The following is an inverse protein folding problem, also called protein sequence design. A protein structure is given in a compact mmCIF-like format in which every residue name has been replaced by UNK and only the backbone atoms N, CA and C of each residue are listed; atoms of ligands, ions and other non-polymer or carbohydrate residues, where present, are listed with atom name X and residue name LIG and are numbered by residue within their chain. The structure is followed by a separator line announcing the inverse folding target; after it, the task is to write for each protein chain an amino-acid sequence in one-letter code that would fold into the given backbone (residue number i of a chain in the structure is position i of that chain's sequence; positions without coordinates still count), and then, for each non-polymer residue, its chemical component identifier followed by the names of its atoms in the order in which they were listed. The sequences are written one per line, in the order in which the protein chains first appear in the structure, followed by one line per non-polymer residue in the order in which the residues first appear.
data_IF_920019084846
#
_entry.id   IF_920019084846
#
_cell.length_a   1.000
_cell.length_b   1.000
_cell.length_c   1.000
_cell.angle_alpha   90.00
_cell.angle_beta   90.00
_cell.angle_gamma   90.00
#
_symmetry.space_group_name_H-M   'P 1'
#
loop_
_entity.id
_entity.type
_entity.pdbx_description
1 polymer ?
#
# COMPACT_ATOMS: atom_id res chain seq x y z
N UNK A 1 18.24 27.82 -11.73
CA UNK A 1 17.40 27.36 -10.56
C UNK A 1 16.40 26.78 -11.43
N UNK A 2 15.58 25.81 -10.97
CA UNK A 2 14.25 25.39 -11.56
C UNK A 2 13.30 26.21 -10.35
N UNK A 3 12.49 26.90 -11.24
CA UNK A 3 11.27 27.91 -10.89
C UNK A 3 10.48 27.34 -9.35
N UNK A 4 10.37 25.82 -9.63
CA UNK A 4 9.44 25.03 -8.32
C UNK A 4 9.91 23.91 -8.48
N UNK A 5 9.83 23.40 -7.03
CA UNK A 5 10.33 21.98 -6.50
C UNK A 5 9.27 21.55 -5.90
N UNK A 6 8.74 20.09 -6.34
CA UNK A 6 7.62 19.83 -6.50
C UNK A 6 7.93 18.39 -4.89
N UNK A 7 7.37 18.30 -4.12
CA UNK A 7 7.69 16.80 -3.43
C UNK A 7 6.74 15.95 -3.57
N UNK A 8 6.58 14.86 -4.19
CA UNK A 8 5.75 13.83 -3.97
C UNK A 8 6.23 12.80 -3.16
N UNK A 9 5.28 12.70 -2.10
CA UNK A 9 4.98 11.63 -1.19
C UNK A 9 4.70 10.24 -1.97
N UNK A 10 5.24 9.54 -2.49
CA UNK A 10 4.70 8.13 -2.99
C UNK A 10 4.97 6.98 -2.49
N UNK A 11 4.68 5.70 -3.51
CA UNK A 11 4.59 4.41 -3.35
C UNK A 11 3.86 3.71 -3.75
N UNK A 12 2.94 4.14 -4.46
CA UNK A 12 1.62 4.15 -4.67
C UNK A 12 1.62 4.16 -6.83
N UNK A 13 0.94 3.24 -7.76
CA UNK A 13 0.99 3.81 -9.49
C UNK A 13 0.16 5.02 -9.40
N UNK A 14 -0.47 5.45 -8.25
CA UNK A 14 -1.08 6.91 -8.94
C UNK A 14 -0.07 7.78 -8.65
N UNK A 15 0.40 8.00 -7.83
CA UNK A 15 1.72 8.92 -7.31
C UNK A 15 2.63 8.67 -8.64
N UNK A 16 3.02 7.73 -8.84
CA UNK A 16 4.11 7.23 -10.36
C UNK A 16 3.27 7.45 -11.50
N UNK A 17 2.14 7.89 -11.75
CA UNK A 17 1.37 8.58 -13.08
C UNK A 17 1.62 9.94 -12.81
N UNK A 18 1.31 10.06 -11.62
CA UNK A 18 1.34 11.92 -11.30
C UNK A 18 2.52 12.50 -11.89
N UNK A 19 3.65 11.97 -11.22
CA UNK A 19 4.77 12.05 -11.59
C UNK A 19 5.34 12.04 -13.14
N UNK A 20 4.95 11.19 -13.75
CA UNK A 20 5.08 11.43 -15.07
C UNK A 20 4.26 12.12 -15.72
N UNK A 21 3.07 12.26 -15.47
CA UNK A 21 2.52 13.68 -15.99
C UNK A 21 3.31 15.04 -15.38
N UNK A 22 3.43 15.48 -14.17
CA UNK A 22 4.40 16.44 -14.13
C UNK A 22 5.25 16.71 -14.60
N UNK A 23 6.47 15.62 -14.85
CA UNK A 23 7.64 15.91 -15.38
C UNK A 23 7.14 16.38 -16.98
N UNK A 24 6.65 15.85 -17.73
CA UNK A 24 5.96 16.29 -18.89
C UNK A 24 5.45 17.34 -19.16
N UNK A 25 4.32 17.58 -17.76
CA UNK A 25 3.48 19.11 -18.71
C UNK A 25 4.51 20.65 -17.65
N UNK A 26 5.98 19.99 -16.82
CA UNK A 26 6.35 20.86 -16.13
C UNK A 26 8.13 21.16 -16.27
N UNK A 27 8.54 21.47 -17.77
CA UNK A 27 9.80 20.67 -18.24
C UNK A 27 11.23 21.80 -17.46
N UNK A 28 10.60 22.91 -16.57
CA UNK A 28 11.34 23.84 -15.58
C UNK A 28 11.06 23.23 -14.26
N UNK A 29 10.08 22.40 -13.78
CA UNK A 29 10.34 22.36 -12.35
C UNK A 29 10.91 20.95 -11.77
N UNK A 30 11.55 20.78 -10.83
CA UNK A 30 12.41 20.10 -9.93
C UNK A 30 11.35 19.49 -9.28
N UNK A 31 10.56 17.64 -10.47
CA UNK A 31 9.78 17.06 -9.53
C UNK A 31 10.87 15.59 -8.53
N UNK A 32 10.69 15.29 -7.34
CA UNK A 32 10.87 14.47 -6.36
C UNK A 32 10.27 14.13 -6.00
N UNK A 33 10.18 12.38 -6.14
CA UNK A 33 9.45 10.95 -5.74
C UNK A 33 10.25 10.87 -4.65
N UNK A 34 9.38 10.37 -3.01
CA UNK A 34 9.60 9.71 -2.51
C UNK A 34 9.35 8.52 -2.09
N UNK A 35 10.20 7.85 -1.91
CA UNK A 35 9.67 6.32 -1.93
C UNK A 35 10.01 5.94 0.04
N UNK A 36 9.23 4.94 0.63
CA UNK A 36 9.63 4.32 1.72
C UNK A 36 10.73 3.56 2.00
N UNK A 37 11.32 2.95 0.81
CA UNK A 37 12.44 1.93 0.70
C UNK A 37 12.29 1.01 1.29
N UNK A 38 10.47 0.77 0.31
CA UNK A 38 10.00 -0.76 1.02
C UNK A 38 10.51 -1.72 0.02
N UNK A 39 10.72 -1.85 -0.75
CA UNK A 39 11.26 -2.80 -1.49
C UNK A 39 12.52 -3.01 -2.45
N UNK A 40 13.25 -3.33 -2.89
CA UNK A 40 14.97 -3.68 -3.08
C UNK A 40 14.43 -2.85 -4.41
N UNK A 41 13.91 -3.55 -5.70
CA UNK A 41 13.80 -2.40 -6.77
C UNK A 41 12.11 -1.88 -6.90
N UNK A 42 12.15 -0.73 -6.29
CA UNK A 42 10.70 -0.46 -7.09
C UNK A 42 10.49 -0.09 -8.35
N UNK A 43 9.23 0.16 -8.38
CA UNK A 43 8.96 0.43 -10.71
C UNK A 43 9.44 1.73 -10.37
N UNK A 44 10.31 1.91 -11.87
CA UNK A 44 10.85 3.61 -12.04
C UNK A 44 10.20 4.41 -11.87
N UNK A 45 9.61 5.76 -11.58
CA UNK A 45 9.16 6.47 -11.41
C UNK A 45 9.86 7.96 -12.30
N UNK A 46 9.29 8.90 -12.83
CA UNK A 46 9.59 9.85 -13.58
C UNK A 46 10.24 10.49 -12.51
N UNK A 47 10.95 11.65 -13.33
CA UNK A 47 11.80 12.54 -12.27
C UNK A 47 13.07 12.00 -11.21
N UNK A 48 13.30 12.76 -10.23
CA UNK A 48 14.10 12.52 -9.34
C UNK A 48 13.37 11.95 -8.21
N UNK A 49 14.01 10.83 -7.82
CA UNK A 49 13.51 9.90 -6.56
C UNK A 49 14.43 9.82 -5.23
N UNK A 50 13.98 9.96 -4.45
CA UNK A 50 15.01 9.91 -2.78
C UNK A 50 14.07 8.26 -2.19
N UNK A 51 14.82 7.85 -1.68
CA UNK A 51 14.12 6.25 -1.14
C UNK A 51 14.92 6.47 0.53
N UNK A 52 13.69 6.27 1.37
CA UNK A 52 14.00 6.00 2.81
C UNK A 52 13.37 7.33 3.86
N UNK A 53 13.24 7.10 5.34
CA UNK A 53 12.40 7.67 5.80
C UNK A 53 12.91 9.09 5.81
N UNK A 54 12.29 10.06 6.84
CA UNK A 54 12.50 12.04 6.94
C UNK A 54 13.17 11.71 8.30
N UNK A 55 12.62 10.83 9.52
CA UNK A 55 12.77 11.01 10.92
C UNK A 55 11.97 11.77 11.51
N UNK A 56 10.52 11.37 10.58
CA UNK A 56 8.64 12.31 11.24
C UNK A 56 8.78 13.91 10.70
N UNK A 57 8.24 14.52 11.13
CA UNK A 57 7.69 15.26 10.70
C UNK A 57 8.80 16.71 10.70
N UNK A 58 9.44 16.58 11.77
CA UNK A 58 10.53 17.93 12.14
C UNK A 58 11.34 17.57 10.81
N UNK A 59 12.06 16.49 10.76
CA UNK A 59 12.98 15.88 9.73
C UNK A 59 12.30 15.78 8.20
N UNK A 60 11.13 15.67 7.83
CA UNK A 60 10.20 16.03 6.46
C UNK A 60 10.52 17.58 6.27
N UNK A 61 10.23 18.26 7.48
CA UNK A 61 10.12 19.88 7.08
C UNK A 61 11.42 20.62 6.74
N UNK A 62 12.35 19.64 7.58
CA UNK A 62 14.08 20.61 7.39
C UNK A 62 14.24 20.06 6.19
N UNK A 63 13.60 18.79 5.31
CA UNK A 63 14.29 18.54 3.98
C UNK A 63 13.39 19.56 3.28
N UNK A 64 11.81 19.49 3.21
CA UNK A 64 11.53 20.70 2.32
C UNK A 64 12.19 21.95 2.44
N UNK A 65 12.74 22.18 3.58
CA UNK A 65 13.48 23.93 3.66
C UNK A 65 14.90 23.70 2.95
N UNK A 66 15.33 23.13 3.00
CA UNK A 66 17.06 22.48 2.27
C UNK A 66 16.47 22.13 0.62
N UNK A 67 15.78 21.79 0.34
CA UNK A 67 15.46 21.54 -0.60
C UNK A 67 14.52 22.82 -1.63
N UNK A 68 13.98 23.59 -1.16
CA UNK A 68 13.31 24.70 -1.33
C UNK A 68 12.04 24.30 -1.93
N UNK A 69 11.33 23.19 -1.74
CA UNK A 69 10.48 22.42 -1.69
C UNK A 69 9.32 23.86 -1.70
N UNK A 70 8.18 23.79 -2.88
CA UNK A 70 7.37 24.87 -3.00
C UNK A 70 5.56 24.51 -3.05
N UNK A 71 6.31 22.97 -3.21
CA UNK A 71 4.96 22.34 -3.14
C UNK A 71 5.16 20.82 -2.62
N UNK A 72 3.93 20.64 -1.59
CA UNK A 72 4.17 18.79 -1.06
C UNK A 72 2.45 18.13 -1.82
N UNK A 73 2.82 17.17 -2.12
CA UNK A 73 1.52 15.93 -2.60
C UNK A 73 1.42 14.82 -2.27
N UNK A 74 0.81 14.75 -1.08
CA UNK A 74 0.55 13.28 -0.32
C UNK A 74 -0.09 12.70 -1.66
N UNK A 75 0.40 11.52 -2.45
CA UNK A 75 0.02 10.40 -3.01
C UNK A 75 0.42 9.23 -2.35
N UNK A 76 0.63 9.01 -0.93
CA UNK A 76 1.11 7.71 -0.24
C UNK A 76 -0.64 6.44 -0.91
N UNK A 77 0.04 5.41 0.14
CA UNK A 77 -0.83 4.58 0.34
C UNK A 77 -2.02 4.97 0.92
N UNK A 78 -3.17 5.10 0.99
CA UNK A 78 -4.63 5.15 2.26
C UNK A 78 -3.81 4.76 3.74
N UNK A 79 -3.36 3.74 3.86
CA UNK A 79 -2.86 3.37 5.27
C UNK A 79 -1.59 3.67 5.42
N UNK A 80 -1.32 4.66 5.16
CA UNK A 80 0.60 5.18 5.34
C UNK A 80 -0.17 6.30 6.06
N UNK A 81 -0.80 6.06 7.04
CA UNK A 81 -0.93 7.46 7.78
C UNK A 81 -0.58 8.09 8.68
N UNK A 82 1.04 7.31 9.41
CA UNK A 82 2.06 8.22 9.58
C UNK A 82 2.87 9.19 8.81
N UNK A 83 3.02 8.71 7.56
CA UNK A 83 3.62 9.83 6.65
C UNK A 83 2.47 10.80 6.05
N UNK A 84 1.35 11.05 5.94
CA UNK A 84 0.69 11.92 5.52
C UNK A 84 0.04 12.52 6.78
N UNK A 85 0.16 12.13 8.19
CA UNK A 85 -0.06 12.49 9.60
C UNK A 85 1.35 14.02 9.32
N UNK A 86 2.65 13.38 8.96
CA UNK A 86 3.97 13.86 9.42
C UNK A 86 3.79 15.30 8.19
N UNK A 87 3.17 14.59 6.66
CA UNK A 87 2.71 15.95 5.88
C UNK A 87 2.39 16.70 6.44
N UNK A 88 0.91 16.86 7.03
CA UNK A 88 0.43 17.85 7.61
C UNK A 88 1.20 18.57 8.40
N UNK A 89 1.89 18.01 9.64
CA UNK A 89 2.46 18.55 10.47
C UNK A 89 3.69 19.65 9.73
N UNK A 90 4.30 19.16 8.99
CA UNK A 90 5.66 19.54 7.96
C UNK A 90 5.09 20.51 7.09
N UNK A 91 4.02 21.02 6.38
CA UNK A 91 3.73 21.53 5.54
C UNK A 91 3.25 22.87 6.42
N UNK A 92 2.19 22.43 7.78
CA UNK A 92 2.00 23.85 8.61
C UNK A 92 3.50 24.41 9.72
N UNK A 93 4.41 23.81 9.95
CA UNK A 93 6.29 23.96 9.78
C UNK A 93 6.56 24.84 9.24
N UNK A 94 6.35 24.73 7.45
CA UNK A 94 7.15 25.05 6.80
C UNK A 94 6.16 26.37 5.93
N UNK A 95 5.11 26.54 5.94
CA UNK A 95 3.81 27.22 5.24
C UNK A 95 4.23 26.40 3.82
N UNK A 96 4.65 25.61 3.01
CA UNK A 96 4.53 25.02 1.79
C UNK A 96 3.22 24.18 1.80
N UNK A 97 2.08 24.65 0.90
CA UNK A 97 0.80 24.24 0.77
C UNK A 97 0.92 22.54 0.46
N UNK A 98 0.15 21.73 1.40
CA UNK A 98 -0.25 20.42 0.61
C UNK A 98 -1.60 20.12 0.03
N UNK A 99 -1.13 18.95 -0.92
CA UNK A 99 -2.08 18.77 -1.81
C UNK A 99 -2.34 16.91 -1.77
N UNK A 100 -3.56 16.73 -0.80
CA UNK A 100 -3.92 15.39 -0.87
C UNK A 100 -4.34 14.18 -1.88
N UNK A 101 -3.81 13.86 -2.35
CA UNK A 101 -4.38 12.92 -3.57
C UNK A 101 -4.84 11.44 -2.78
N UNK A 102 -5.87 11.26 -2.10
CA UNK A 102 -6.27 9.97 -1.85
C UNK A 102 -7.50 9.47 -2.99
N UNK A 103 -7.28 8.33 -3.05
CA UNK A 103 -8.22 7.47 -3.90
C UNK A 103 -9.67 6.69 -2.74
N UNK A 104 -10.42 6.58 -3.63
CA UNK A 104 -11.84 6.39 -2.76
C UNK A 104 -11.72 5.06 -2.58
N UNK A 105 -12.62 4.47 -1.43
CA UNK A 105 -12.42 2.49 -1.29
C UNK A 105 -12.92 1.94 -2.32
N UNK A 106 -12.69 0.71 -2.67
CA UNK A 106 -13.54 -0.06 -3.67
C UNK A 106 -14.92 0.17 -2.90
N UNK A 107 -16.03 0.02 -3.94
CA UNK A 107 -17.36 -0.01 -3.57
C UNK A 107 -17.62 -1.55 -3.30
N UNK A 108 -18.45 -2.04 -2.07
CA UNK A 108 -18.88 -3.58 -2.20
C UNK A 108 -19.96 -4.11 -3.36
N UNK A 109 -19.52 -4.98 -4.60
CA UNK A 109 -20.65 -5.16 -5.37
C UNK A 109 -21.64 -6.25 -5.07
N UNK A 110 -22.23 -6.77 -6.46
CA UNK A 110 -23.25 -7.78 -5.76
C UNK A 110 -22.31 -8.97 -6.22
N UNK A 111 -22.79 -10.14 -5.69
CA UNK A 111 -21.76 -11.46 -5.29
C UNK A 111 -20.73 -10.98 -4.16
N UNK A 112 -19.97 -9.83 -4.02
CA UNK A 112 -19.27 -9.72 -3.09
C UNK A 112 -19.27 -10.23 -1.36
N UNK A 113 -18.82 -11.56 -1.06
CA UNK A 113 -18.79 -11.63 0.36
C UNK A 113 -18.38 -11.02 1.54
N UNK A 114 -18.15 -9.45 1.25
CA UNK A 114 -17.12 -9.11 2.30
C UNK A 114 -17.64 -9.00 4.01
N UNK A 115 -16.40 -9.17 4.69
CA UNK A 115 -16.89 -8.63 6.13
C UNK A 115 -16.31 -7.70 6.42
N UNK A 116 -16.42 -6.44 6.80
CA UNK A 116 -15.77 -5.27 7.10
C UNK A 116 -15.53 -5.52 8.41
N UNK A 117 -14.08 -4.75 8.34
CA UNK A 117 -13.49 -4.81 10.01
C UNK A 117 -12.68 -3.63 10.37
N UNK A 118 -13.03 -3.20 11.49
CA UNK A 118 -12.07 -1.67 11.48
C UNK A 118 -10.82 -1.56 11.79
N UNK A 119 -9.80 -2.82 12.45
CA UNK A 119 -8.91 -3.28 12.47
C UNK A 119 -7.75 -4.47 11.86
N UNK A 120 -6.92 -5.05 11.85
CA UNK A 120 -6.52 -5.83 11.66
C UNK A 120 -6.06 -7.02 12.71
N UNK A 121 -6.63 -6.67 13.83
CA UNK A 121 -6.67 -7.91 15.28
C UNK A 121 -8.34 -8.00 15.13
N UNK A 122 -9.51 -7.10 14.62
CA UNK A 122 -10.65 -7.66 14.11
C UNK A 122 -10.61 -8.47 13.29
N UNK A 123 -10.15 -8.75 11.95
CA UNK A 123 -9.90 -9.26 10.86
C UNK A 123 -9.20 -10.81 11.57
N UNK A 124 -8.35 -10.63 12.07
CA UNK A 124 -7.84 -11.93 12.74
C UNK A 124 -8.65 -12.68 13.19
N UNK A 125 -9.60 -12.02 14.65
CA UNK A 125 -10.74 -12.60 15.42
C UNK A 125 -11.70 -12.74 14.32
N UNK A 126 -11.79 -12.70 13.28
CA UNK A 126 -12.90 -12.90 12.16
C UNK A 126 -12.90 -14.14 11.41
N UNK A 127 -11.57 -14.95 11.66
CA UNK A 127 -11.19 -15.96 10.63
C UNK A 127 -11.43 -17.10 11.31
N UNK A 128 -12.31 -18.16 10.34
CA UNK A 128 -12.31 -19.43 11.11
C UNK A 128 -11.30 -20.23 11.48
N UNK A 129 -11.54 -20.84 12.16
CA UNK A 129 -10.67 -22.42 12.35
C UNK A 129 -10.50 -23.29 11.32
N UNK A 130 -9.37 -23.50 10.95
CA UNK A 130 -8.97 -24.59 9.99
C UNK A 130 -8.88 -23.74 8.67
N UNK A 131 -9.23 -22.53 8.47
CA UNK A 131 -9.00 -21.36 6.89
C UNK A 131 -7.26 -21.69 6.25
N UNK A 132 -7.68 -21.76 5.10
CA UNK A 132 -6.33 -21.00 4.47
C UNK A 132 -6.48 -19.83 3.96
N UNK A 133 -5.76 -18.85 4.45
CA UNK A 133 -5.87 -17.07 4.40
C UNK A 133 -4.56 -16.65 3.39
N UNK A 134 -5.59 -16.08 2.21
CA UNK A 134 -4.41 -15.42 1.55
C UNK A 134 -4.09 -13.57 2.66
N UNK A 135 -3.25 -13.41 3.34
CA UNK A 135 -2.69 -12.27 3.94
C UNK A 135 -2.16 -11.52 3.01
N UNK A 136 -3.02 -10.32 2.20
CA UNK A 136 -3.00 -9.46 1.08
C UNK A 136 -2.43 -8.12 1.85
N UNK A 137 -1.61 -8.00 2.48
CA UNK A 137 -1.22 -6.92 3.42
C UNK A 137 0.05 -6.45 3.06
N UNK A 138 1.04 -6.90 2.32
CA UNK A 138 2.42 -6.85 1.90
C UNK A 138 3.13 -8.05 3.38
N UNK A 139 4.40 -7.34 3.55
CA UNK A 139 5.46 -7.98 4.32
C UNK A 139 5.17 -7.29 5.53
N UNK A 140 4.51 -6.13 6.01
CA UNK A 140 4.09 -5.68 7.49
C UNK A 140 2.88 -5.73 8.00
N UNK A 141 3.09 -5.54 9.18
CA UNK A 141 1.69 -5.75 10.23
C UNK A 141 0.77 -7.37 10.20
N UNK A 142 1.52 -8.29 9.89
CA UNK A 142 1.66 -9.78 9.65
C UNK A 142 1.57 -10.46 11.01
N UNK A 143 2.38 -9.21 12.14
CA UNK A 143 2.39 -10.46 13.07
C UNK A 143 1.47 -10.41 13.98
N UNK A 144 0.23 -9.61 13.90
CA UNK A 144 -0.81 -9.74 14.89
C UNK A 144 -1.74 -10.85 14.20
N UNK A 145 -1.46 -11.81 13.01
CA UNK A 145 -1.35 -13.24 13.03
C UNK A 145 -0.99 -14.48 14.07
N UNK A 146 0.24 -14.07 14.65
CA UNK A 146 1.06 -14.95 15.13
C UNK A 146 0.06 -15.74 16.42
N UNK A 147 -0.54 -15.28 16.71
CA UNK A 147 -1.70 -16.06 17.86
C UNK A 147 -2.44 -17.45 17.27
N UNK A 148 -2.89 -17.28 15.60
CA UNK A 148 -3.33 -18.54 15.18
C UNK A 148 -2.89 -19.10 14.45
N UNK A 149 -2.41 -20.35 15.18
CA UNK A 149 -1.92 -21.62 14.91
C UNK A 149 -2.67 -22.89 14.19
N UNK A 150 -4.03 -22.38 14.29
CA UNK A 150 -5.17 -22.94 13.90
C UNK A 150 -6.10 -23.01 12.24
N UNK A 151 -4.80 -21.41 11.68
CA UNK A 151 -4.45 -21.17 10.21
C UNK A 151 -3.74 -21.28 9.53
N UNK A 152 -3.73 -21.92 7.74
CA UNK A 152 -2.71 -21.80 7.24
C UNK A 152 -2.10 -20.78 6.70
N UNK A 153 -1.06 -19.91 6.73
CA UNK A 153 -1.37 -18.37 5.90
C UNK A 153 -0.39 -18.46 4.83
N UNK A 154 -0.94 -17.88 3.96
CA UNK A 154 -0.26 -17.50 2.59
C UNK A 154 -0.46 -16.15 2.29
N UNK A 155 1.42 -15.34 2.28
CA UNK A 155 1.66 -14.73 2.49
C UNK A 155 2.45 -13.75 1.14
N UNK A 156 1.71 -12.74 0.96
CA UNK A 156 2.46 -12.58 -0.64
C UNK A 156 3.75 -11.18 -0.28
N UNK A 157 4.71 -11.12 -0.91
CA UNK A 157 5.63 -10.23 -0.56
C UNK A 157 6.25 -9.97 -1.85
N UNK A 158 6.77 -8.91 -2.06
CA UNK A 158 7.03 -8.75 -3.21
C UNK A 158 8.99 -9.33 -3.22
N UNK A 159 9.59 -8.63 -1.89
CA UNK A 159 11.01 -9.34 -1.58
C UNK A 159 10.59 -10.35 -0.86
N UNK A 160 11.67 -11.31 -1.08
CA UNK A 160 11.92 -11.87 -0.13
C UNK A 160 12.11 -11.32 1.30
N UNK A 161 12.09 -11.79 2.64
CA UNK A 161 11.78 -10.93 4.08
C UNK A 161 13.21 -11.32 4.22
N UNK A 162 14.04 -10.65 5.37
CA UNK A 162 15.73 -10.96 5.76
C UNK A 162 14.88 -12.27 6.79
N UNK A 163 14.48 -12.67 7.50
CA UNK A 163 14.02 -12.83 8.83
C UNK A 163 12.57 -13.70 8.52
N UNK A 164 12.30 -15.24 8.67
CA UNK A 164 11.02 -15.79 8.17
C UNK A 164 9.58 -14.70 9.28
N UNK A 165 8.82 -14.56 8.24
CA UNK A 165 7.92 -14.37 9.00
C UNK A 165 7.09 -15.06 10.18
N UNK A 166 6.92 -14.34 11.48
CA UNK A 166 6.33 -14.76 12.45
C UNK A 166 4.85 -15.47 12.47
N UNK A 167 4.75 -16.24 11.70
CA UNK A 167 3.61 -16.85 11.60
C UNK A 167 4.28 -18.63 12.10
N UNK A 168 2.83 -19.22 12.48
CA UNK A 168 2.91 -20.39 12.89
C UNK A 168 2.79 -21.63 11.41
N UNK A 169 1.98 -21.08 10.77
CA UNK A 169 1.99 -22.51 9.73
C UNK A 169 1.76 -21.22 8.19
N UNK A 170 2.28 -21.03 7.19
CA UNK A 170 2.73 -20.59 6.25
C UNK A 170 2.99 -20.81 5.21
N UNK A 171 2.77 -20.15 3.66
CA UNK A 171 3.55 -20.39 2.55
C UNK A 171 4.25 -19.18 2.20
N UNK A 172 5.01 -18.45 1.90
CA UNK A 172 5.39 -17.42 1.19
C UNK A 172 5.53 -17.52 -0.03
N UNK A 173 5.01 -16.68 -0.95
CA UNK A 173 3.92 -16.18 -2.16
C UNK A 173 5.60 -14.83 -2.51
N UNK A 174 6.59 -14.98 -3.13
CA UNK A 174 7.27 -14.12 -3.96
C UNK A 174 6.57 -13.40 -5.19
N UNK A 175 6.37 -11.96 -5.09
CA UNK A 175 6.04 -11.32 -6.55
C UNK A 175 4.78 -10.19 -5.85
N UNK A 176 4.82 -9.45 -7.25
CA UNK A 176 3.42 -8.71 -7.17
C UNK A 176 2.20 -9.04 -7.24
N UNK A 177 1.23 -8.50 -6.99
CA UNK A 177 -0.06 -9.17 -7.19
C UNK A 177 -0.37 -9.41 -8.67
N UNK A 178 -1.09 -10.27 -9.00
CA UNK A 178 -1.10 -10.20 -10.66
C UNK A 178 -1.89 -9.15 -11.17
N UNK A 179 -2.02 -9.21 -11.96
CA UNK A 179 -2.57 -8.17 -13.30
C UNK A 179 -3.93 -8.51 -13.86
N UNK A 180 -3.91 -9.51 -13.96
CA UNK A 180 -5.54 -10.20 -13.99
C UNK A 180 -6.44 -10.62 -13.18
N UNK A 181 -7.61 -11.05 -13.21
CA UNK A 181 -8.08 -12.06 -12.34
C UNK A 181 -7.97 -13.18 -12.57
N UNK A 182 -7.80 -13.72 -14.05
CA UNK A 182 -7.32 -14.92 -14.38
C UNK A 182 -6.01 -15.62 -13.20
N UNK A 183 -5.40 -14.83 -13.13
CA UNK A 183 -3.78 -14.87 -12.53
C UNK A 183 -4.21 -14.89 -11.41
N UNK A 184 -4.67 -14.02 -10.54
CA UNK A 184 -5.26 -13.98 -8.79
C UNK A 184 -6.11 -15.42 -8.66
N UNK A 185 -7.15 -15.64 -9.96
CA UNK A 185 -8.04 -16.78 -9.45
C UNK A 185 -7.07 -18.19 -9.89
N UNK A 186 -6.25 -17.97 -10.51
CA UNK A 186 -4.92 -19.39 -10.21
C UNK A 186 -4.11 -19.67 -9.42
N UNK A 187 -4.10 -18.50 -8.86
CA UNK A 187 -3.00 -18.45 -7.85
C UNK A 187 -4.00 -18.86 -6.09
N UNK A 188 -5.36 -18.22 -5.97
CA UNK A 188 -6.23 -18.57 -5.03
C UNK A 188 -6.79 -20.43 -5.38
N UNK A 189 -6.54 -20.57 -6.21
CA UNK A 189 -7.41 -22.26 -6.14
C UNK A 189 -5.80 -23.27 -5.91
N UNK A 190 -4.17 -22.85 -6.69
CA UNK A 190 -3.28 -23.53 -6.39
C UNK A 190 -2.93 -23.44 -5.02
N UNK A 191 -3.37 -22.76 -3.94
CA UNK A 191 -2.88 -22.43 -2.37
C UNK A 191 -4.47 -22.82 -1.16
N UNK A 192 -4.73 -23.28 -2.60
CA UNK A 192 -6.43 -23.86 -1.69
C UNK A 192 -6.96 -22.86 -1.05
N UNK A 193 -7.17 -21.17 -1.61
CA UNK A 193 -7.45 -20.19 -0.64
C UNK A 193 -8.89 -20.13 -0.64
N UNK A 194 -9.33 -20.06 1.07
CA UNK A 194 -10.75 -20.15 1.59
C UNK A 194 -11.09 -18.66 1.93
N UNK A 195 -10.08 -17.91 2.35
CA UNK A 195 -10.63 -16.48 2.65
C UNK A 195 -9.39 -15.41 2.26
N UNK A 196 -9.68 -14.09 2.04
CA UNK A 196 -8.97 -13.27 1.99
C UNK A 196 -8.82 -12.24 3.24
N UNK A 197 -7.85 -12.08 3.43
CA UNK A 197 -7.54 -10.62 4.72
C UNK A 197 -7.07 -9.28 3.95
N UNK A 198 -7.36 -8.28 3.79
CA UNK A 198 -6.93 -7.38 2.98
C UNK A 198 -7.50 -6.06 3.62
N UNK A 199 -6.60 -4.80 3.33
CA UNK A 199 -7.04 -3.47 3.30
C UNK A 199 -7.95 -2.74 2.28
N UNK A 200 -9.14 -1.70 2.53
CA UNK A 200 -9.67 -1.61 1.40
C UNK A 200 -9.17 0.08 0.59
N UNK A 201 -7.56 -0.68 0.17
CA UNK A 201 -7.02 0.21 -0.56
C UNK A 201 -7.23 1.32 -1.97
N UNK A 202 -8.28 1.23 -2.14
CA UNK A 202 -9.44 1.57 -3.27
C UNK A 202 -8.42 1.44 -4.81
N UNK A 203 -7.20 0.98 -4.87
CA UNK A 203 -6.30 1.05 -5.62
C UNK A 203 -6.66 0.13 -7.06
N UNK A 204 -6.34 0.70 -8.26
CA UNK A 204 -6.80 -0.41 -9.98
C UNK A 204 -5.76 -1.82 -9.26
N UNK A 205 -4.19 -1.23 -9.16
CA UNK A 205 -3.13 -2.40 -9.37
C UNK A 205 -3.41 -3.05 -7.93
N UNK A 206 -4.18 -3.45 -7.81
CA UNK A 206 -4.54 -4.46 -6.39
C UNK A 206 -5.95 -4.95 -6.38
N UNK A 207 -7.02 -4.86 -7.17
CA UNK A 207 -8.25 -4.91 -7.24
C UNK A 207 -8.49 -6.30 -7.97
N UNK A 208 -7.84 -6.86 -8.64
CA UNK A 208 -8.15 -8.28 -9.36
C UNK A 208 -8.49 -9.05 -8.28
N UNK A 209 -7.77 -9.45 -7.37
CA UNK A 209 -7.97 -10.01 -6.22
C UNK A 209 -9.51 -10.34 -5.60
N UNK A 210 -9.95 -8.60 -5.55
CA UNK A 210 -11.18 -8.88 -5.26
C UNK A 210 -12.09 -9.85 -5.89
N UNK A 211 -11.91 -9.15 -7.44
CA UNK A 211 -12.76 -9.61 -8.65
C UNK A 211 -12.82 -11.07 -8.63
N UNK A 212 -11.16 -11.54 -8.61
CA UNK A 212 -10.94 -13.32 -8.43
C UNK A 212 -11.69 -14.10 -7.48
N UNK A 213 -11.85 -13.09 -6.39
CA UNK A 213 -12.74 -13.89 -4.87
C UNK A 213 -13.86 -13.70 -5.01
N UNK A 214 -14.70 -12.73 -5.65
CA UNK A 214 -16.34 -12.21 -5.84
C UNK A 214 -16.64 -13.98 -7.14
N UNK A 215 -15.75 -14.35 -8.29
CA UNK A 215 -16.14 -15.18 -9.31
C UNK A 215 -15.50 -17.09 -8.17
N UNK A 216 -15.29 -16.85 -7.64
CA UNK A 216 -14.85 -18.05 -6.96
C UNK A 216 -15.54 -18.23 -5.49
N UNK A 217 -16.66 -17.25 -5.21
CA UNK A 217 -17.36 -17.16 -3.99
C UNK A 217 -16.29 -17.39 -2.70
N UNK A 218 -15.68 -16.42 -2.85
CA UNK A 218 -14.50 -16.39 -1.58
C UNK A 218 -14.85 -15.24 -0.40
N UNK A 219 -15.00 -15.76 0.75
CA UNK A 219 -15.15 -14.54 1.63
C UNK A 219 -13.58 -13.56 1.73
N UNK A 220 -14.19 -12.69 1.90
CA UNK A 220 -13.31 -11.12 2.13
C UNK A 220 -13.36 -10.40 3.24
N UNK A 221 -12.53 -10.53 4.07
CA UNK A 221 -11.80 -9.91 5.34
C UNK A 221 -11.53 -8.38 5.14
N UNK A 222 -12.30 -7.60 4.66
CA UNK A 222 -11.81 -6.54 4.06
C UNK A 222 -12.00 -5.23 5.61
N UNK A 223 -10.46 -4.98 5.57
CA UNK A 223 -10.30 -4.01 6.98
C UNK A 223 -10.13 -2.32 6.31
N UNK A 224 -10.84 -1.68 7.14
CA UNK A 224 -11.44 -0.34 6.66
C UNK A 224 -10.58 0.76 6.62
N UNK A 225 -10.51 1.79 6.04
CA UNK A 225 -9.69 3.11 6.54
C UNK A 225 -10.63 3.81 7.51
N UNK A 226 -9.84 4.93 8.49
CA UNK A 226 -10.73 5.36 9.96
C UNK A 226 -11.31 7.18 8.63
#
# INVERSE_FOLDING_TARGET
MPADTILILGGTSEAASLAGEMVAALPGARIVTSLAGRTRQPVPVAGEVRSGGFGGAAGLAQWIRDNRVTRLIDATHPFATQISRNAVIASEMTGVPLEVRSREPWPKRPGDLWTEVATLGAARDTIPSGARVLLALGSQHIEVFASRADVHFVIRMVDAPETPPALPDHSLVLGRPGATVEAESALLHAHAITHIVCRNSGGAGAYAKIEAARRLELPVIMVGRD
#
